data_IF_369874621727
#
_entry.id   IF_369874621727
#
_cell.length_a   1.000
_cell.length_b   1.000
_cell.length_c   1.000
_cell.angle_alpha   90.00
_cell.angle_beta   90.00
_cell.angle_gamma   90.00
#
_symmetry.space_group_name_H-M   'P 1'
#
loop_
_entity.id
_entity.type
_entity.pdbx_description
1 polymer ?
#
# COMPACT_ATOMS: atom_id res chain seq x y z
N UNK A 1 13.80 2.48 13.78
CA UNK A 1 12.10 2.00 14.18
C UNK A 1 11.48 3.31 14.88
N UNK A 2 10.04 2.61 13.85
CA UNK A 2 9.46 3.51 14.44
C UNK A 2 8.78 3.86 15.80
N UNK A 3 9.03 4.82 16.96
CA UNK A 3 8.18 4.82 17.80
C UNK A 3 7.62 5.66 18.61
N UNK A 4 6.09 5.57 18.68
CA UNK A 4 5.23 6.55 19.20
C UNK A 4 4.90 6.26 20.69
N UNK A 5 5.01 7.60 21.14
CA UNK A 5 4.60 7.98 23.03
C UNK A 5 3.12 7.69 22.98
N UNK A 6 2.30 6.68 23.26
CA UNK A 6 0.91 6.47 23.48
C UNK A 6 0.17 6.08 25.41
N UNK A 7 -0.56 6.67 25.12
CA UNK A 7 -1.51 6.65 26.71
C UNK A 7 -1.49 5.07 27.15
N UNK A 8 -0.66 4.53 28.30
CA UNK A 8 -0.35 3.64 29.15
C UNK A 8 -1.60 3.49 30.58
N UNK A 9 -2.44 2.54 30.25
CA UNK A 9 -3.18 2.39 31.38
C UNK A 9 -2.55 1.82 32.54
N UNK A 10 -2.81 2.25 33.74
CA UNK A 10 -2.51 1.99 34.77
C UNK A 10 -2.45 0.49 35.12
N UNK A 11 -2.23 -0.52 33.94
CA UNK A 11 -2.48 -2.13 34.59
C UNK A 11 -0.82 -2.67 33.48
N UNK A 12 -0.13 -1.51 32.72
CA UNK A 12 1.24 -1.67 32.00
C UNK A 12 0.74 -1.97 30.22
N UNK A 13 -0.69 -1.64 30.03
CA UNK A 13 -0.88 -1.97 28.71
C UNK A 13 -1.26 -0.74 28.02
N UNK A 14 -0.86 -0.73 26.30
CA UNK A 14 -1.35 0.41 25.88
C UNK A 14 -2.12 0.33 24.82
N UNK A 15 -3.06 1.22 24.78
CA UNK A 15 -3.83 1.02 23.50
C UNK A 15 -3.38 1.40 21.96
N UNK A 16 -3.28 0.56 21.57
CA UNK A 16 -3.00 0.82 20.14
C UNK A 16 -3.63 1.43 19.50
N UNK A 17 -3.77 3.03 18.50
CA UNK A 17 -4.21 3.66 17.79
C UNK A 17 -3.67 3.43 16.03
N UNK A 18 -2.71 2.45 15.92
CA UNK A 18 -2.12 1.99 14.48
C UNK A 18 -3.46 1.79 13.73
N UNK A 19 -4.27 1.02 13.71
CA UNK A 19 -5.22 0.30 13.40
C UNK A 19 -6.87 1.15 13.71
N UNK A 20 -7.97 0.22 13.08
CA UNK A 20 -9.11 0.26 13.48
C UNK A 20 -9.96 -0.59 14.71
N UNK A 21 -8.71 -1.91 14.58
CA UNK A 21 -9.13 -2.77 16.32
C UNK A 21 -8.96 -2.12 17.14
N UNK A 22 -7.95 -1.19 17.48
CA UNK A 22 -7.51 -0.76 18.97
C UNK A 22 -6.98 -1.30 19.75
N UNK A 23 -6.21 -2.19 19.56
CA UNK A 23 -5.96 -3.38 20.38
C UNK A 23 -5.14 -3.26 21.74
N UNK A 24 -5.25 -3.53 23.06
CA UNK A 24 -4.63 -3.56 24.16
C UNK A 24 -3.50 -4.42 23.95
N UNK A 25 -2.33 -3.63 24.59
CA UNK A 25 -0.91 -4.22 24.05
C UNK A 25 -0.51 -4.44 25.12
N UNK A 26 -0.01 -5.53 25.95
CA UNK A 26 1.16 -6.05 27.23
C UNK A 26 2.01 -5.81 26.99
N UNK A 27 2.88 -4.90 27.91
CA UNK A 27 4.24 -4.77 27.92
C UNK A 27 5.31 -5.75 27.75
N UNK A 28 5.92 -5.59 26.45
CA UNK A 28 7.11 -7.04 25.70
C UNK A 28 5.70 -8.41 25.03
N UNK A 29 4.50 -7.65 24.36
CA UNK A 29 3.97 -8.66 23.57
C UNK A 29 3.49 -7.71 22.27
N UNK A 30 3.51 -8.59 21.33
CA UNK A 30 3.06 -8.26 19.77
C UNK A 30 1.78 -7.78 20.17
N UNK A 31 1.08 -6.45 19.30
CA UNK A 31 -0.44 -6.72 19.61
C UNK A 31 -1.22 -7.51 17.97
N UNK A 32 -2.16 -7.46 18.24
CA UNK A 32 -3.18 -8.58 17.18
C UNK A 32 -3.04 -8.72 15.67
N UNK A 33 -2.41 -7.58 15.33
CA UNK A 33 -1.76 -7.71 13.92
C UNK A 33 0.02 -8.01 13.61
N UNK A 34 0.82 -8.19 14.94
CA UNK A 34 1.78 -8.27 14.83
C UNK A 34 2.72 -7.69 14.39
N UNK A 35 2.14 -6.52 13.65
CA UNK A 35 2.77 -5.02 13.03
C UNK A 35 3.85 -4.20 14.31
N UNK A 36 3.07 -4.03 15.39
CA UNK A 36 3.35 -2.75 16.56
C UNK A 36 3.39 -4.06 17.97
N UNK A 37 4.16 -3.33 18.80
CA UNK A 37 4.25 -4.23 19.95
C UNK A 37 4.04 -2.69 20.87
N UNK A 38 4.34 -3.24 22.36
CA UNK A 38 4.63 -2.65 23.31
C UNK A 38 5.97 -2.50 24.03
N UNK A 39 6.63 -1.58 24.23
CA UNK A 39 7.89 -1.62 24.52
C UNK A 39 7.90 -0.85 25.31
N UNK A 40 7.89 -0.99 26.95
CA UNK A 40 8.34 -0.47 27.49
C UNK A 40 7.17 0.99 27.92
N UNK A 41 5.80 0.21 27.19
CA UNK A 41 4.94 1.76 27.42
C UNK A 41 5.12 2.52 25.77
N UNK A 42 6.11 2.61 24.96
CA UNK A 42 6.10 3.05 23.76
C UNK A 42 5.35 1.80 22.77
N UNK A 43 4.53 2.40 22.03
CA UNK A 43 4.04 1.40 20.69
C UNK A 43 5.37 1.40 20.05
N UNK A 44 5.88 0.16 19.28
CA UNK A 44 6.96 0.08 18.65
C UNK A 44 6.54 -0.47 17.25
N UNK A 45 6.73 0.01 16.35
CA UNK A 45 6.47 -0.85 14.69
C UNK A 45 7.58 -1.77 14.62
N UNK A 46 7.30 -3.19 14.58
CA UNK A 46 8.26 -4.22 14.13
C UNK A 46 8.85 -4.61 12.75
N UNK A 47 8.14 -3.88 11.96
CA UNK A 47 8.32 -3.87 10.37
C UNK A 47 9.03 -2.98 10.16
N UNK A 48 9.76 -2.63 9.27
CA UNK A 48 10.72 -1.16 9.12
C UNK A 48 10.20 -0.68 7.56
N UNK A 49 10.13 0.25 7.73
CA UNK A 49 9.60 0.99 5.96
C UNK A 49 11.01 0.91 5.63
N UNK A 50 11.00 0.01 4.37
CA UNK A 50 12.10 -0.21 3.20
C UNK A 50 12.03 0.53 2.07
N UNK A 51 12.95 1.12 2.28
CA UNK A 51 12.98 2.19 0.34
C UNK A 51 14.07 0.70 -0.24
N UNK A 52 13.43 0.38 -0.99
CA UNK A 52 14.40 -0.59 -1.70
C UNK A 52 15.62 -0.13 -2.31
N UNK A 53 15.98 1.55 -2.96
CA UNK A 53 17.43 1.61 -2.75
C UNK A 53 18.11 1.61 -2.20
N UNK A 54 17.32 1.68 -0.38
CA UNK A 54 18.58 2.33 0.21
C UNK A 54 19.05 0.37 0.55
N UNK A 55 18.00 -0.16 0.73
CA UNK A 55 18.13 -2.35 1.31
C UNK A 55 19.38 -2.34 0.32
N UNK A 56 19.26 -2.10 -0.85
CA UNK A 56 20.50 -2.40 -2.13
C UNK A 56 21.83 -1.82 -1.29
N UNK A 57 22.23 -0.23 -0.81
CA UNK A 57 22.90 0.13 -0.48
C UNK A 57 23.65 -0.23 0.89
N UNK A 58 22.76 -0.57 1.66
CA UNK A 58 23.13 -1.23 2.89
C UNK A 58 23.29 -2.67 3.16
N UNK A 59 23.58 -3.82 1.97
CA UNK A 59 23.77 -4.84 1.87
C UNK A 59 22.40 -5.71 2.54
N UNK A 60 21.18 -5.08 2.61
CA UNK A 60 19.81 -5.92 3.03
C UNK A 60 19.56 -6.65 2.30
N UNK A 61 19.26 -7.93 2.65
CA UNK A 61 18.48 -9.14 1.53
C UNK A 61 17.29 -8.44 1.10
N UNK A 62 17.44 -8.55 -0.17
CA UNK A 62 16.53 -8.21 -1.00
C UNK A 62 15.77 -9.14 -1.92
N UNK A 63 14.47 -9.71 -1.88
CA UNK A 63 13.97 -11.32 -2.65
C UNK A 63 13.56 -10.35 -3.88
N UNK A 64 14.39 -10.80 -5.39
CA UNK A 64 13.50 -10.24 -6.33
C UNK A 64 12.30 -10.76 -6.54
N UNK A 65 11.26 -9.36 -7.07
CA UNK A 65 10.00 -9.68 -6.88
C UNK A 65 10.03 -10.19 -8.42
N UNK A 66 10.78 -10.49 -9.04
CA UNK A 66 10.70 -10.90 -10.59
C UNK A 66 12.82 -11.99 -10.69
N UNK A 67 12.33 -12.84 -10.64
CA UNK A 67 13.08 -14.59 -11.25
C UNK A 67 11.95 -14.39 -12.59
N UNK A 68 11.79 -13.49 -13.52
CA UNK A 68 11.55 -13.96 -15.00
C UNK A 68 13.16 -13.36 -16.08
N UNK A 69 14.15 -14.05 -16.41
CA UNK A 69 14.85 -13.92 -17.26
C UNK A 69 13.85 -14.37 -18.23
N UNK A 70 14.59 -13.23 -19.18
CA UNK A 70 14.52 -12.76 -20.57
C UNK A 70 13.32 -12.26 -21.54
N UNK A 71 13.55 -10.97 -22.18
CA UNK A 71 13.40 -10.80 -23.26
C UNK A 71 11.96 -10.63 -23.88
N UNK A 72 11.51 -8.87 -24.17
CA UNK A 72 10.89 -9.16 -25.81
C UNK A 72 9.93 -7.37 -25.59
N UNK A 73 9.41 -7.21 -26.78
CA UNK A 73 8.78 -5.74 -26.91
C UNK A 73 7.80 -5.37 -25.71
N UNK A 74 7.44 -4.35 -25.33
CA UNK A 74 6.69 -3.35 -24.43
C UNK A 74 5.30 -4.74 -23.97
N UNK A 75 5.61 -5.69 -23.45
CA UNK A 75 4.52 -6.59 -22.92
C UNK A 75 3.06 -6.35 -22.02
N UNK A 76 3.41 -4.74 -21.47
CA UNK A 76 2.16 -4.95 -20.32
C UNK A 76 2.91 -4.89 -19.14
N UNK A 77 4.57 -4.82 -19.03
CA UNK A 77 5.42 -4.53 -17.95
C UNK A 77 4.98 -3.13 -17.48
N UNK A 78 3.53 -3.27 -15.96
CA UNK A 78 3.52 -1.90 -15.20
C UNK A 78 4.54 -1.16 -14.11
N UNK A 79 5.72 -2.19 -14.15
CA UNK A 79 7.01 -1.51 -13.02
C UNK A 79 7.61 -1.27 -13.50
N UNK A 80 8.52 -1.95 -14.86
CA UNK A 80 9.81 -1.47 -15.30
C UNK A 80 10.89 -1.60 -14.14
N UNK A 81 11.29 -2.00 -14.01
CA UNK A 81 12.40 -2.24 -12.87
C UNK A 81 13.60 -1.97 -13.01
N UNK A 82 13.95 -0.78 -14.23
CA UNK A 82 15.38 -0.11 -14.26
C UNK A 82 14.89 1.51 -13.69
N UNK A 83 13.57 1.99 -13.23
CA UNK A 83 13.56 2.33 -12.32
C UNK A 83 13.58 2.52 -10.49
N UNK A 84 13.36 3.50 -9.98
CA UNK A 84 13.32 3.17 -8.57
C UNK A 84 11.69 3.19 -8.49
N UNK A 85 11.40 2.38 -7.47
CA UNK A 85 10.28 1.64 -7.26
C UNK A 85 10.26 1.83 -6.00
N UNK A 86 9.10 3.14 -5.64
CA UNK A 86 8.24 3.05 -3.94
C UNK A 86 7.49 2.25 -4.08
N UNK A 87 7.28 1.07 -2.42
CA UNK A 87 6.46 0.11 -2.39
C UNK A 87 5.69 0.53 -1.61
N UNK A 88 4.47 0.36 -0.58
CA UNK A 88 3.54 0.97 0.41
C UNK A 88 4.19 -0.09 1.64
N UNK A 89 5.25 -0.83 1.70
CA UNK A 89 5.46 -2.01 2.65
C UNK A 89 5.97 -1.32 3.56
N UNK A 90 4.79 -1.42 4.44
CA UNK A 90 5.98 -0.69 6.27
C UNK A 90 5.54 0.60 5.89
N UNK A 91 4.56 1.22 5.02
CA UNK A 91 4.48 2.67 5.29
C UNK A 91 3.61 2.78 6.80
N UNK A 92 3.18 1.89 7.10
CA UNK A 92 2.60 2.94 8.47
C UNK A 92 0.79 2.72 8.92
N UNK A 93 0.08 2.56 7.88
CA UNK A 93 -1.52 3.04 7.56
C UNK A 93 -2.13 1.82 7.66
N UNK A 94 -3.40 1.72 7.58
CA UNK A 94 -4.03 0.27 7.61
C UNK A 94 -5.79 0.60 6.73
N UNK A 95 -5.59 0.58 5.77
CA UNK A 95 -7.39 0.20 5.15
C UNK A 95 -8.25 -0.17 5.80
N UNK A 96 -9.44 0.15 6.03
CA UNK A 96 -9.88 1.59 5.92
C UNK A 96 -8.88 2.55 7.33
N UNK A 97 -7.89 3.30 6.47
CA UNK A 97 -7.22 4.30 7.49
C UNK A 97 -7.96 5.99 7.43
N UNK A 98 -7.99 6.54 8.41
CA UNK A 98 -8.56 7.84 8.80
C UNK A 98 -6.77 8.53 8.53
N UNK A 99 -5.46 8.08 8.61
CA UNK A 99 -4.07 8.61 9.10
C UNK A 99 -4.37 8.49 7.27
N UNK A 100 -4.11 10.39 6.87
CA UNK A 100 -3.15 10.52 5.81
C UNK A 100 -1.99 9.47 5.65
N UNK A 101 -1.81 9.38 4.05
CA UNK A 101 -0.64 8.24 3.56
C UNK A 101 0.45 9.11 4.57
N UNK A 102 1.82 8.70 5.10
CA UNK A 102 2.82 9.07 5.44
C UNK A 102 3.76 9.12 4.75
N UNK A 103 3.69 9.00 3.32
CA UNK A 103 4.71 8.94 2.48
C UNK A 103 4.40 9.62 1.05
N UNK A 104 4.54 10.99 0.36
CA UNK A 104 4.12 11.39 -0.81
C UNK A 104 5.77 11.78 -1.41
N UNK A 105 5.46 10.92 -2.38
CA UNK A 105 6.77 10.99 -3.12
C UNK A 105 6.56 11.54 -4.54
N UNK A 106 7.30 13.02 -5.05
CA UNK A 106 7.32 13.09 -6.45
C UNK A 106 8.35 12.77 -7.40
N UNK A 107 8.12 12.62 -8.58
CA UNK A 107 8.98 12.43 -9.36
C UNK A 107 8.52 13.19 -10.67
N UNK A 108 10.01 13.31 -11.43
CA UNK A 108 9.35 13.88 -12.84
C UNK A 108 9.87 11.88 -14.09
N UNK A 109 8.97 11.66 -15.14
CA UNK A 109 9.33 10.53 -16.32
C UNK A 109 8.99 11.19 -16.90
N UNK A 110 10.14 11.19 -18.21
CA UNK A 110 9.10 11.58 -19.41
C UNK A 110 8.76 12.64 -19.24
N UNK A 111 8.94 13.72 -18.86
CA UNK A 111 8.49 15.35 -19.01
C UNK A 111 7.04 15.15 -18.30
N UNK A 112 6.68 13.89 -17.17
CA UNK A 112 5.51 14.16 -16.82
C UNK A 112 5.74 14.22 -15.60
N UNK A 113 5.07 14.68 -14.10
CA UNK A 113 5.34 14.98 -12.71
C UNK A 113 4.39 13.50 -12.49
N UNK A 114 4.84 12.57 -11.96
CA UNK A 114 4.57 11.47 -11.17
C UNK A 114 4.46 11.89 -9.64
N UNK A 115 3.22 11.42 -8.89
CA UNK A 115 3.26 11.70 -7.57
C UNK A 115 2.78 10.62 -7.00
N UNK A 116 3.49 9.63 -6.04
CA UNK A 116 3.02 8.41 -5.30
C UNK A 116 2.47 8.40 -3.89
N UNK A 117 1.63 8.26 -3.64
CA UNK A 117 0.85 8.32 -2.42
C UNK A 117 0.61 7.38 -1.88
N UNK A 118 1.97 7.24 -0.83
CA UNK A 118 2.34 5.28 0.06
C UNK A 118 0.87 5.12 1.17
N UNK A 119 0.37 4.10 1.12
CA UNK A 119 -0.25 3.85 2.05
C UNK A 119 -0.45 2.10 2.59
N UNK A 120 -0.47 1.65 3.42
CA UNK A 120 -0.25 0.19 3.63
C UNK A 120 -1.69 -0.13 4.03
N UNK A 121 -1.96 -1.36 2.90
CA UNK A 121 -3.02 -1.98 2.86
C UNK A 121 -3.05 -3.42 3.04
N UNK A 122 -4.11 -3.92 3.88
CA UNK A 122 -3.91 -5.66 4.32
C UNK A 122 -4.26 -5.86 2.19
N UNK A 123 -3.56 -6.74 1.81
CA UNK A 123 -3.64 -7.54 0.80
C UNK A 123 -5.14 -8.07 0.48
N UNK A 124 -6.05 -8.32 1.64
CA UNK A 124 -7.39 -8.71 1.38
C UNK A 124 -8.69 -8.14 0.27
N UNK A 125 -8.82 -7.16 0.18
CA UNK A 125 -9.48 -6.01 -0.36
C UNK A 125 -9.46 -4.99 -1.51
N UNK A 126 -8.07 -5.73 -2.30
CA UNK A 126 -7.53 -5.26 -3.61
C UNK A 126 -8.57 -4.80 -4.80
N UNK A 127 -9.37 -3.72 -5.07
CA UNK A 127 -9.49 -3.70 -6.66
C UNK A 127 -9.20 -2.54 -7.46
N UNK A 128 -9.50 -2.46 -8.41
CA UNK A 128 -8.99 -1.01 -8.88
C UNK A 128 -10.54 -1.03 -10.13
N UNK A 129 -10.04 0.30 -9.88
CA UNK A 129 -10.81 1.41 -10.60
C UNK A 129 -10.88 2.02 -11.86
N UNK A 130 -10.88 1.78 -12.99
CA UNK A 130 -10.04 2.53 -14.16
C UNK A 130 -11.23 3.44 -14.63
N UNK A 131 -11.00 4.73 -14.75
CA UNK A 131 -11.72 5.79 -15.58
C UNK A 131 -11.31 5.63 -16.72
N UNK A 132 -12.42 5.20 -18.04
CA UNK A 132 -11.73 5.90 -19.58
C UNK A 132 -12.83 6.74 -19.74
N UNK A 133 -12.33 7.79 -20.56
CA UNK A 133 -12.54 8.93 -20.78
C UNK A 133 -13.06 8.87 -22.23
N UNK A 134 -14.36 8.59 -23.13
CA UNK A 134 -14.13 8.16 -24.20
C UNK A 134 -15.50 8.30 -24.66
N UNK A 135 -15.83 8.74 -26.53
CA UNK A 135 -17.14 8.95 -26.51
C UNK A 135 -17.57 7.59 -26.98
N UNK A 136 -17.21 6.51 -26.79
CA UNK A 136 -17.96 5.33 -26.93
C UNK A 136 -18.91 4.26 -26.17
N UNK A 137 -19.55 4.24 -26.32
CA UNK A 137 -20.39 3.22 -25.56
C UNK A 137 -19.30 2.08 -25.25
N UNK A 138 -18.80 2.09 -23.89
CA UNK A 138 -18.46 0.77 -23.03
C UNK A 138 -19.25 -0.69 -22.96
N UNK A 139 -20.64 -0.75 -22.82
CA UNK A 139 -21.48 -1.47 -21.75
C UNK A 139 -22.56 -0.40 -21.14
N UNK A 140 -23.63 -1.47 -21.11
CA UNK A 140 -24.54 -1.01 -19.86
C UNK A 140 -24.19 -0.61 -18.52
N UNK A 141 -24.55 -0.61 -17.19
CA UNK A 141 -24.11 -0.52 -16.27
C UNK A 141 -24.57 -1.73 -15.65
N UNK A 142 -23.39 -2.41 -14.63
CA UNK A 142 -23.27 -3.66 -14.39
C UNK A 142 -22.52 -4.74 -15.54
N UNK A 143 -22.63 -4.40 -16.86
CA UNK A 143 -21.81 -5.33 -17.45
C UNK A 143 -20.59 -5.80 -17.82
N UNK A 144 -20.39 -7.22 -17.26
CA UNK A 144 -19.15 -8.00 -16.76
C UNK A 144 -18.01 -7.73 -17.89
N UNK A 145 -16.97 -7.08 -17.15
CA UNK A 145 -15.70 -7.06 -17.52
C UNK A 145 -14.87 -8.21 -17.40
N UNK A 146 -14.36 -8.71 -18.74
CA UNK A 146 -13.84 -10.15 -18.82
C UNK A 146 -12.58 -10.39 -19.10
N UNK A 147 -11.35 -11.04 -18.40
CA UNK A 147 -10.21 -11.58 -19.49
C UNK A 147 -10.31 -12.95 -19.74
N UNK A 148 -9.79 -13.40 -20.59
CA UNK A 148 -9.65 -14.34 -21.06
C UNK A 148 -11.47 -15.41 -21.04
N UNK A 149 -12.18 -14.87 -20.91
CA UNK A 149 -13.31 -15.44 -20.82
C UNK A 149 -13.86 -15.10 -18.83
N UNK A 150 -13.01 -15.19 -18.29
CA UNK A 150 -12.93 -14.89 -16.73
C UNK A 150 -14.34 -13.66 -16.55
N UNK A 151 -14.91 -13.54 -15.49
CA UNK A 151 -15.17 -12.60 -14.70
C UNK A 151 -14.10 -11.61 -13.79
N UNK A 152 -13.89 -10.51 -14.34
CA UNK A 152 -12.88 -9.75 -13.52
C UNK A 152 -13.54 -8.49 -12.52
N UNK A 153 -14.56 -8.09 -13.04
CA UNK A 153 -15.39 -6.55 -12.98
C UNK A 153 -16.40 -6.13 -13.72
N UNK A 154 -17.03 -5.29 -13.50
CA UNK A 154 -17.86 -4.73 -14.43
C UNK A 154 -18.32 -3.54 -14.30
N UNK A 155 -18.77 -3.24 -15.56
CA UNK A 155 -18.86 -1.44 -15.98
C UNK A 155 -19.67 -0.75 -15.13
N UNK A 156 -19.31 0.37 -14.18
CA UNK A 156 -19.71 1.13 -13.40
C UNK A 156 -20.14 2.42 -14.09
N UNK A 157 -21.39 2.82 -13.86
CA UNK A 157 -21.75 3.97 -14.52
C UNK A 157 -20.67 5.59 -13.13
N UNK A 158 -19.73 6.16 -13.92
CA UNK A 158 -19.04 7.03 -12.87
C UNK A 158 -20.21 8.49 -13.01
N UNK A 159 -20.28 8.77 -12.30
CA UNK A 159 -20.95 10.75 -12.27
C UNK A 159 -19.80 11.32 -12.14
N UNK A 160 -19.53 12.33 -13.52
CA UNK A 160 -18.95 13.49 -14.17
C UNK A 160 -19.57 14.41 -13.75
N UNK A 161 -19.46 15.42 -12.78
CA UNK A 161 -19.27 16.82 -12.95
C UNK A 161 -17.83 17.14 -13.32
N UNK A 162 -17.77 17.17 -14.50
CA UNK A 162 -16.89 17.80 -16.01
C UNK A 162 -18.46 18.23 -16.96
N UNK A 163 -18.40 19.38 -16.99
CA UNK A 163 -18.07 20.43 -18.01
C UNK A 163 -17.34 21.06 -17.49
#
# INVERSE_FOLDING_TARGET
MVRQTVTEAKNGKIRCDACPVMCFIADGRSGACDRYANEGGDLVRLDPFTILERAEQADGQIVPFLELEKTGEWEGDILQGTRPFVTAVGAGTTYPDYKPAPFIVSQQHDGVDMVTVVTEGIFSYCGVKVKIDTDRHLGAETALVRVDGEAVGHVMTAEYGSQ
#
